data_IF_587292424482
#
_entry.id   IF_587292424482
#
_cell.length_a   1.000
_cell.length_b   1.000
_cell.length_c   1.000
_cell.angle_alpha   90.00
_cell.angle_beta   90.00
_cell.angle_gamma   90.00
#
_symmetry.space_group_name_H-M   'P 1'
#
loop_
_entity.id
_entity.type
_entity.pdbx_description
1 polymer ?
#
# COMPACT_ATOMS: atom_id res chain seq x y z
N UNK A 1 20.81 -30.66 5.34
CA UNK A 1 19.92 -29.01 5.99
C UNK A 1 19.12 -28.63 4.80
N UNK A 2 18.55 -28.69 4.43
CA UNK A 2 16.98 -28.11 3.85
C UNK A 2 17.56 -26.37 3.53
N UNK A 3 17.88 -25.99 2.49
CA UNK A 3 17.89 -24.40 1.92
C UNK A 3 16.59 -23.62 2.51
N UNK A 4 17.19 -22.09 2.45
CA UNK A 4 16.04 -21.48 2.83
C UNK A 4 15.55 -20.99 1.43
N UNK A 5 16.05 -21.39 0.32
CA UNK A 5 15.13 -21.46 -1.00
C UNK A 5 13.78 -22.49 -0.41
N UNK A 6 14.38 -23.67 -0.01
CA UNK A 6 13.23 -24.42 -0.42
C UNK A 6 12.51 -24.29 1.06
N UNK A 7 12.43 -23.82 2.26
CA UNK A 7 11.70 -23.29 3.38
C UNK A 7 10.93 -22.17 2.69
N UNK A 8 11.17 -21.31 2.60
CA UNK A 8 10.17 -20.35 1.53
C UNK A 8 9.20 -20.64 0.76
N UNK A 9 10.01 -21.62 -0.51
CA UNK A 9 8.69 -21.92 -1.52
C UNK A 9 7.60 -22.97 -0.53
N UNK A 10 8.09 -23.85 0.39
CA UNK A 10 7.38 -24.37 1.60
C UNK A 10 6.26 -23.44 2.23
N UNK A 11 6.85 -22.31 2.44
CA UNK A 11 5.65 -21.50 3.31
C UNK A 11 5.23 -20.86 1.75
N UNK A 12 5.37 -20.70 1.12
CA UNK A 12 4.84 -19.84 -0.17
C UNK A 12 3.60 -20.83 -0.49
N UNK A 13 3.60 -22.40 -0.90
CA UNK A 13 2.72 -23.42 -0.81
C UNK A 13 1.59 -23.09 0.03
N UNK A 14 2.28 -23.18 1.24
CA UNK A 14 1.02 -22.75 2.11
C UNK A 14 0.15 -21.31 2.38
N UNK A 15 0.56 -20.28 1.93
CA UNK A 15 0.18 -19.15 1.83
C UNK A 15 -0.85 -19.09 0.85
N UNK A 16 -0.26 -19.98 -0.36
CA UNK A 16 -1.45 -20.02 -1.68
C UNK A 16 -2.39 -20.13 -1.20
N UNK A 17 -2.64 -21.48 -0.14
CA UNK A 17 -4.07 -21.91 0.05
C UNK A 17 -4.96 -20.74 0.72
N UNK A 18 -4.27 -20.46 1.26
CA UNK A 18 -5.19 -18.97 2.31
C UNK A 18 -5.53 -18.04 1.21
N UNK A 19 -4.59 -17.81 0.42
CA UNK A 19 -5.50 -16.74 -1.26
C UNK A 19 -6.50 -17.35 -1.20
N UNK A 20 -6.10 -18.12 -1.85
CA UNK A 20 -8.01 -19.01 -2.60
C UNK A 20 -9.01 -19.16 -1.58
N UNK A 21 -8.68 -19.65 -0.06
CA UNK A 21 -9.49 -19.67 1.13
C UNK A 21 -10.28 -18.15 0.88
N UNK A 22 -9.46 -17.10 1.17
CA UNK A 22 -9.89 -16.01 1.37
C UNK A 22 -11.00 -15.43 -0.38
N UNK A 23 -10.36 -15.51 -1.27
CA UNK A 23 -10.87 -15.69 -2.58
C UNK A 23 -12.09 -16.24 -2.53
N UNK A 24 -12.08 -17.24 -2.24
CA UNK A 24 -13.13 -18.50 -1.91
C UNK A 24 -14.67 -17.64 -1.05
N UNK A 25 -13.95 -17.24 -0.59
CA UNK A 25 -15.05 -16.27 0.88
C UNK A 25 -15.69 -14.97 0.51
N UNK A 26 -15.22 -14.58 -0.82
CA UNK A 26 -15.28 -13.06 -1.77
C UNK A 26 -14.68 -12.18 -1.94
N UNK A 27 -13.83 -12.07 -1.20
CA UNK A 27 -12.66 -11.59 -1.14
C UNK A 27 -11.74 -11.13 -1.76
N UNK A 28 -12.24 -9.82 -2.87
CA UNK A 28 -11.32 -9.19 -4.49
C UNK A 28 -10.26 -8.56 -4.17
N UNK A 29 -10.07 -8.00 -3.26
CA UNK A 29 -8.22 -7.42 -3.07
C UNK A 29 -7.92 -8.47 -1.74
N UNK A 30 -6.58 -9.02 -2.18
CA UNK A 30 -5.69 -9.63 -0.99
C UNK A 30 -4.54 -9.06 -0.52
N UNK A 31 -3.93 -9.11 0.36
CA UNK A 31 -2.30 -8.13 0.76
C UNK A 31 -1.56 -9.32 1.06
N UNK A 32 -0.33 -9.07 0.50
CA UNK A 32 0.03 -10.06 0.90
C UNK A 32 1.86 -8.71 0.76
N UNK A 33 2.20 -9.14 2.40
CA UNK A 33 3.66 -8.23 2.83
C UNK A 33 4.64 -8.94 2.47
N UNK A 34 5.75 -8.03 1.90
CA UNK A 34 7.50 -8.75 1.86
C UNK A 34 7.54 -7.33 2.65
N UNK A 35 7.47 -7.34 4.02
CA UNK A 35 8.66 -6.23 4.52
C UNK A 35 10.39 -6.99 4.81
N UNK A 36 10.60 -8.25 4.56
CA UNK A 36 11.73 -8.38 4.40
C UNK A 36 12.98 -9.00 3.11
N UNK A 37 11.73 -8.36 1.91
CA UNK A 37 12.47 -8.61 0.75
C UNK A 37 14.04 -7.96 0.16
N UNK A 38 14.05 -7.19 0.84
CA UNK A 38 15.42 -5.93 0.90
C UNK A 38 16.04 -6.03 2.36
N UNK A 39 15.76 -7.00 3.39
CA UNK A 39 16.30 -6.99 4.72
C UNK A 39 17.14 -8.18 4.35
N UNK A 40 16.55 -8.82 4.19
CA UNK A 40 16.75 -10.80 3.58
C UNK A 40 18.09 -10.62 2.65
N UNK A 41 18.20 -9.69 2.08
CA UNK A 41 19.54 -9.57 1.03
C UNK A 41 20.59 -9.97 1.57
N UNK A 42 21.76 -10.89 0.87
CA UNK A 42 23.17 -11.22 1.52
C UNK A 42 23.96 -9.94 1.83
N UNK A 43 25.02 -10.31 2.53
CA UNK A 43 25.58 -9.15 2.86
C UNK A 43 26.78 -9.00 1.31
N UNK A 44 26.73 -9.89 0.37
CA UNK A 44 27.56 -9.75 -0.49
C UNK A 44 26.86 -9.73 -1.72
N UNK A 45 26.88 -8.29 -2.36
CA UNK A 45 26.01 -8.28 -3.76
C UNK A 45 25.92 -9.42 -4.95
N UNK A 46 27.20 -9.91 -4.79
CA UNK A 46 27.49 -10.99 -5.61
C UNK A 46 26.17 -12.04 -5.64
N UNK A 47 25.33 -12.15 -4.08
CA UNK A 47 25.22 -13.24 -4.24
C UNK A 47 23.21 -12.73 -4.05
N UNK A 48 22.94 -11.55 -4.30
CA UNK A 48 21.74 -11.05 -4.63
C UNK A 48 21.21 -11.31 -5.69
N UNK A 49 21.63 -11.86 -6.77
CA UNK A 49 20.83 -12.24 -7.67
C UNK A 49 19.93 -13.36 -7.70
N UNK A 50 20.68 -14.27 -6.87
CA UNK A 50 20.60 -15.55 -6.48
C UNK A 50 18.85 -15.71 -5.21
N UNK A 51 19.41 -14.44 -4.93
CA UNK A 51 18.11 -14.32 -3.19
C UNK A 51 16.58 -13.82 -3.82
N UNK A 52 17.15 -12.39 -4.89
CA UNK A 52 16.03 -11.84 -5.34
C UNK A 52 15.08 -12.63 -6.53
N UNK A 53 15.51 -13.70 -6.97
CA UNK A 53 15.36 -14.91 -7.81
C UNK A 53 14.19 -15.46 -6.91
N UNK A 54 14.88 -16.20 -6.02
CA UNK A 54 13.74 -17.41 -5.20
C UNK A 54 12.90 -16.22 -4.60
N UNK A 55 13.35 -15.39 -3.87
CA UNK A 55 12.14 -14.52 -2.93
C UNK A 55 11.06 -14.07 -3.89
N UNK A 56 11.16 -13.20 -5.22
CA UNK A 56 9.71 -13.42 -6.08
C UNK A 56 10.01 -14.42 -6.48
N UNK A 57 10.41 -15.77 -6.98
CA UNK A 57 9.59 -17.34 -7.10
C UNK A 57 8.43 -17.10 -5.86
N UNK A 58 8.95 -17.12 -4.20
CA UNK A 58 7.93 -17.16 -3.65
C UNK A 58 6.67 -16.54 -3.41
N UNK A 59 7.33 -15.29 -3.32
CA UNK A 59 5.76 -14.50 -3.81
C UNK A 59 5.02 -14.93 -4.48
N UNK A 60 5.60 -14.76 -6.00
CA UNK A 60 4.49 -15.41 -7.22
C UNK A 60 3.79 -16.61 -6.72
N UNK A 61 3.95 -17.55 -6.05
CA UNK A 61 3.79 -18.65 -5.86
C UNK A 61 2.36 -18.38 -5.13
N UNK A 62 2.68 -17.58 -4.25
CA UNK A 62 1.51 -17.30 -3.20
C UNK A 62 0.51 -16.61 -4.37
N UNK A 63 0.85 -15.81 -4.92
CA UNK A 63 0.07 -14.66 -5.50
C UNK A 63 -0.73 -15.75 -6.45
N UNK A 64 0.02 -16.56 -7.47
CA UNK A 64 -0.26 -17.24 -8.64
C UNK A 64 -1.44 -18.22 -8.31
N UNK A 65 -2.61 -17.93 -7.66
CA UNK A 65 -4.14 -18.64 -7.34
C UNK A 65 -4.64 -17.98 -7.43
N UNK A 66 -4.91 -16.54 -7.82
CA UNK A 66 -5.93 -15.43 -7.44
C UNK A 66 -6.19 -15.48 -9.07
N UNK A 67 -7.44 -15.19 -9.35
CA UNK A 67 -7.79 -14.95 -10.67
C UNK A 67 -7.69 -13.16 -10.98
N UNK A 68 -7.93 -13.29 -12.24
CA UNK A 68 -7.34 -11.85 -12.82
C UNK A 68 -8.61 -10.50 -12.24
N UNK A 69 -9.80 -11.20 -11.85
CA UNK A 69 -10.08 -10.46 -10.57
C UNK A 69 -9.91 -9.79 -9.54
N UNK A 70 -9.21 -10.60 -8.69
CA UNK A 70 -9.03 -10.59 -7.17
C UNK A 70 -7.44 -9.53 -7.74
N UNK A 71 -7.59 -8.43 -6.71
CA UNK A 71 -6.76 -7.74 -6.91
C UNK A 71 -5.57 -7.82 -5.59
N UNK A 72 -3.89 -8.21 -6.37
CA UNK A 72 -3.13 -8.60 -5.29
C UNK A 72 -2.24 -7.29 -4.56
N UNK A 73 -2.25 -6.75 -3.52
CA UNK A 73 -1.73 -5.94 -3.02
C UNK A 73 -0.35 -6.13 -2.50
N UNK A 74 0.83 -5.58 -2.57
CA UNK A 74 1.95 -6.03 -1.46
C UNK A 74 2.25 -4.34 -0.51
N UNK A 75 2.61 -4.81 0.44
CA UNK A 75 2.79 -3.33 1.49
C UNK A 75 4.93 -3.82 1.82
N UNK A 76 5.15 -2.48 1.65
CA UNK A 76 6.99 -2.57 1.81
C UNK A 76 7.21 -1.28 2.45
N UNK A 77 8.14 -1.49 3.26
CA UNK A 77 8.28 -0.74 4.63
C UNK A 77 9.46 -0.04 4.13
N UNK A 78 9.91 0.13 3.17
CA UNK A 78 11.77 0.80 2.95
C UNK A 78 11.36 1.86 2.18
N UNK A 79 12.37 3.11 2.96
CA UNK A 79 12.81 4.22 2.59
C UNK A 79 13.87 4.02 1.29
N UNK A 80 14.32 3.20 0.70
CA UNK A 80 15.08 2.59 -0.75
C UNK A 80 14.86 1.64 -1.38
N UNK A 81 14.32 1.49 -2.60
CA UNK A 81 14.30 0.51 -3.46
C UNK A 81 14.87 0.62 -4.80
N UNK A 82 15.69 1.67 -5.01
CA UNK A 82 16.71 1.54 -5.82
C UNK A 82 17.52 0.98 -6.61
N UNK A 83 18.50 0.07 -5.92
CA UNK A 83 18.62 -1.11 -5.96
C UNK A 83 17.83 -2.89 -6.73
N UNK A 84 16.64 -2.71 -6.33
CA UNK A 84 15.86 -3.76 -6.80
C UNK A 84 15.17 -3.59 -7.58
N UNK A 85 14.85 -2.18 -7.97
CA UNK A 85 13.79 -1.98 -8.94
C UNK A 85 12.62 -2.96 -9.71
N UNK A 86 13.77 -3.91 -10.31
CA UNK A 86 13.61 -4.98 -11.39
C UNK A 86 12.86 -6.05 -10.75
N UNK A 87 13.46 -6.44 -9.55
CA UNK A 87 12.76 -7.32 -8.33
C UNK A 87 11.18 -6.99 -7.48
N UNK A 88 11.16 -5.81 -7.40
CA UNK A 88 9.77 -5.09 -7.12
C UNK A 88 9.15 -5.49 -8.31
N UNK A 89 9.46 -4.99 -9.47
CA UNK A 89 8.36 -5.07 -10.36
C UNK A 89 8.04 -6.59 -10.87
N UNK A 90 9.20 -7.55 -10.65
CA UNK A 90 9.34 -8.61 -11.31
C UNK A 90 7.96 -9.71 -9.93
N UNK A 91 7.91 -8.79 -8.90
CA UNK A 91 6.68 -9.70 -8.07
C UNK A 91 5.29 -9.42 -8.31
N UNK A 92 4.88 -8.58 -9.95
CA UNK A 92 3.76 -8.57 -10.46
C UNK A 92 2.33 -8.58 -10.01
N UNK A 93 2.84 -7.61 -8.22
CA UNK A 93 1.88 -7.25 -7.39
C UNK A 93 1.36 -6.16 -8.47
N UNK A 94 -0.22 -6.18 -8.05
CA UNK A 94 -1.60 -4.96 -8.95
C UNK A 94 -0.76 -3.84 -8.24
N UNK A 95 -1.09 -4.08 -6.71
CA UNK A 95 -0.79 -2.40 -6.10
C UNK A 95 0.25 -2.67 -5.24
N UNK A 96 1.64 -1.74 -4.90
CA UNK A 96 2.55 -1.37 -4.01
C UNK A 96 2.10 -0.30 -3.56
N UNK A 97 1.70 -0.42 -1.81
CA UNK A 97 1.77 0.31 -0.88
C UNK A 97 3.65 0.73 -0.27
N UNK A 98 3.85 1.97 -0.11
CA UNK A 98 5.06 2.25 0.27
C UNK A 98 5.08 3.23 1.67
N UNK A 99 5.75 3.44 2.19
CA UNK A 99 5.85 4.17 3.08
C UNK A 99 6.56 6.03 3.17
N UNK A 100 6.05 6.83 2.65
CA UNK A 100 6.23 7.69 2.20
C UNK A 100 5.88 9.27 2.89
N UNK A 101 5.30 8.92 3.80
CA UNK A 101 4.86 10.69 4.50
C UNK A 101 5.94 11.06 5.20
N UNK A 102 6.60 10.79 5.52
CA UNK A 102 8.05 10.89 6.07
C UNK A 102 9.37 11.87 5.32
N UNK A 103 9.17 10.97 4.01
CA UNK A 103 10.47 11.33 3.10
C UNK A 103 9.99 12.77 2.22
N UNK A 104 8.31 12.89 2.57
CA UNK A 104 8.56 13.83 1.16
C UNK A 104 8.04 13.82 -0.15
N UNK A 105 7.55 12.21 -0.18
CA UNK A 105 7.55 11.76 -1.61
C UNK A 105 8.57 11.39 -2.15
N UNK A 106 9.77 11.82 -1.99
CA UNK A 106 11.35 11.37 -2.38
C UNK A 106 11.17 10.35 -3.43
N UNK A 107 10.95 9.20 -2.64
CA UNK A 107 10.61 7.38 -2.85
C UNK A 107 10.10 7.16 -4.30
N UNK A 108 9.31 8.28 -4.89
CA UNK A 108 8.53 8.50 -5.78
C UNK A 108 8.98 8.34 -7.13
N UNK A 109 10.36 9.03 -6.89
CA UNK A 109 11.38 9.26 -7.87
C UNK A 109 11.98 7.85 -8.75
N UNK A 110 12.18 7.03 -7.97
CA UNK A 110 12.79 5.75 -8.51
C UNK A 110 11.53 5.07 -8.92
N UNK A 111 10.20 5.19 -8.64
CA UNK A 111 9.20 4.98 -9.26
C UNK A 111 8.92 5.13 -10.99
N UNK A 112 9.21 6.68 -11.02
CA UNK A 112 9.35 7.50 -12.11
C UNK A 112 10.15 7.54 -13.29
N UNK A 113 11.75 6.81 -12.29
CA UNK A 113 12.85 6.68 -13.35
C UNK A 113 12.76 5.40 -13.87
N UNK A 114 12.30 4.50 -13.50
CA UNK A 114 11.82 2.78 -13.28
C UNK A 114 10.51 3.21 -14.47
N UNK A 115 9.85 4.23 -14.63
CA UNK A 115 8.57 3.60 -15.55
C UNK A 115 7.89 2.43 -15.22
N UNK A 116 7.87 2.04 -13.35
CA UNK A 116 6.74 1.08 -12.57
C UNK A 116 5.41 0.91 -13.49
N UNK A 117 5.29 -0.21 -13.98
CA UNK A 117 4.02 -0.48 -14.77
C UNK A 117 2.73 -0.03 -14.23
N UNK A 118 3.07 -0.64 -12.51
CA UNK A 118 1.35 -1.09 -12.06
C UNK A 118 1.19 0.40 -10.90
N UNK A 119 0.12 -0.38 -9.89
CA UNK A 119 -0.26 0.91 -9.28
C UNK A 119 0.60 1.41 -7.80
N UNK A 120 0.51 2.02 -7.37
CA UNK A 120 1.31 2.30 -6.12
C UNK A 120 0.32 2.81 -5.40
N UNK A 121 0.74 2.91 -4.07
CA UNK A 121 0.02 3.66 -2.58
C UNK A 121 0.50 4.50 -2.08
N UNK A 122 1.79 5.46 -2.55
CA UNK A 122 2.38 6.46 -1.19
C UNK A 122 1.30 6.53 -0.27
N UNK A 123 2.20 5.99 1.07
CA UNK A 123 1.63 6.34 2.43
C UNK A 123 1.56 7.64 2.76
N UNK A 124 -0.01 8.35 2.95
CA UNK A 124 -0.41 9.97 3.30
C UNK A 124 0.11 10.34 5.07
N UNK A 125 0.03 9.43 5.82
CA UNK A 125 -0.27 9.11 7.06
C UNK A 125 0.69 8.81 8.22
N UNK A 126 1.96 9.42 8.86
CA UNK A 126 2.27 8.50 9.57
C UNK A 126 2.05 7.93 10.76
N UNK A 127 1.62 6.96 10.56
CA UNK A 127 0.61 6.13 11.83
C UNK A 127 1.96 6.16 13.08
N UNK A 128 2.59 6.19 13.56
CA UNK A 128 3.52 5.98 14.39
C UNK A 128 4.13 7.26 15.04
N UNK A 129 3.06 8.89 14.41
CA UNK A 129 3.31 10.10 14.78
C UNK A 129 1.73 10.29 15.34
N UNK A 130 1.75 11.11 16.96
CA UNK A 130 0.72 11.04 17.32
C UNK A 130 -0.20 12.09 16.69
N UNK A 131 0.65 12.85 15.95
CA UNK A 131 -0.61 14.38 14.88
C UNK A 131 -1.09 13.42 13.81
N UNK A 132 -2.39 14.32 14.38
CA UNK A 132 -3.58 14.07 13.21
C UNK A 132 -2.87 14.93 11.94
N UNK A 133 -2.82 14.91 10.58
CA UNK A 133 -2.26 15.28 9.39
C UNK A 133 -3.68 16.12 9.52
N UNK A 134 -3.62 17.34 8.59
CA UNK A 134 -4.91 18.16 7.99
C UNK A 134 -4.90 18.11 6.54
N UNK A 135 -6.49 17.90 6.33
CA UNK A 135 -6.55 17.74 4.81
C UNK A 135 -5.46 18.38 3.62
N UNK A 136 -5.02 19.57 3.81
CA UNK A 136 -4.11 20.34 3.00
C UNK A 136 -2.64 19.45 3.10
N UNK A 137 -2.38 18.84 4.32
CA UNK A 137 -1.33 18.32 4.19
C UNK A 137 -1.55 16.96 3.41
N UNK A 138 -2.27 16.22 3.41
CA UNK A 138 -2.71 15.25 2.63
C UNK A 138 -2.50 15.25 1.29
N UNK A 139 -3.38 16.66 0.71
CA UNK A 139 -3.78 17.29 -0.67
C UNK A 139 -2.60 17.84 -1.33
N UNK A 140 -1.59 18.28 -0.63
CA UNK A 140 0.09 18.64 -0.97
C UNK A 140 0.89 17.19 -1.11
N UNK A 141 0.37 16.14 -0.36
CA UNK A 141 1.81 15.04 -0.54
C UNK A 141 0.76 14.35 -1.99
N UNK A 142 -0.20 13.82 -1.96
CA UNK A 142 -1.13 13.33 -3.54
C UNK A 142 -0.86 14.38 -4.81
N UNK A 143 -0.75 15.34 -4.18
CA UNK A 143 0.12 16.77 -5.22
C UNK A 143 1.08 16.67 -5.49
N UNK A 144 2.25 16.20 -5.25
CA UNK A 144 3.17 15.88 -5.10
C UNK A 144 3.26 14.36 -6.09
N UNK A 145 2.63 13.57 -5.36
CA UNK A 145 2.44 12.44 -6.01
C UNK A 145 2.82 12.13 -7.61
N UNK A 146 1.47 12.97 -7.77
CA UNK A 146 0.71 13.56 -9.18
C UNK A 146 1.33 13.69 -10.07
N UNK A 147 2.65 14.46 -9.72
CA UNK A 147 3.61 15.30 -10.60
C UNK A 147 4.38 14.14 -11.38
N UNK A 148 4.25 12.86 -10.69
CA UNK A 148 5.68 11.79 -10.65
C UNK A 148 4.86 10.07 -11.27
N UNK A 149 3.52 10.29 -10.77
CA UNK A 149 2.24 9.09 -10.95
C UNK A 149 1.49 9.36 -12.11
N UNK A 150 1.12 8.86 -12.57
CA UNK A 150 -0.24 9.07 -13.11
C UNK A 150 -1.51 8.95 -12.48
N UNK A 151 -2.36 9.55 -12.23
CA UNK A 151 -3.22 9.61 -11.37
C UNK A 151 -4.11 8.27 -11.46
N UNK A 152 -4.26 7.74 -12.31
CA UNK A 152 -5.03 6.68 -12.79
C UNK A 152 -4.52 5.43 -12.05
N UNK A 153 -2.68 5.34 -11.82
CA UNK A 153 -2.30 4.57 -11.35
C UNK A 153 -2.16 4.47 -9.47
N UNK A 154 -2.41 5.67 -9.16
CA UNK A 154 -2.41 6.40 -7.36
C UNK A 154 -3.47 5.60 -6.58
N UNK A 155 -3.04 5.31 -5.76
CA UNK A 155 -3.76 5.02 -4.52
C UNK A 155 -3.83 5.49 -3.30
N UNK A 156 -4.59 5.88 -2.35
CA UNK A 156 -4.55 6.68 -0.99
C UNK A 156 -4.54 5.69 0.07
N UNK A 157 -3.61 5.51 0.72
CA UNK A 157 -3.29 4.92 1.84
C UNK A 157 -2.74 5.55 3.03
N UNK A 158 -2.60 5.12 4.57
CA UNK A 158 -1.47 5.14 5.25
C UNK A 158 0.06 4.77 4.98
N UNK A 159 0.52 5.31 5.71
CA UNK A 159 1.93 4.53 5.58
C UNK A 159 2.60 2.94 5.69
N UNK A 160 1.30 2.62 6.69
CA UNK A 160 1.76 1.39 7.50
C UNK A 160 0.24 0.85 8.10
N UNK A 161 -0.38 -0.56 7.87
CA UNK A 161 -1.91 -0.94 8.48
C UNK A 161 -1.23 -1.02 10.05
N UNK A 162 -1.84 -0.81 10.94
CA UNK A 162 -1.75 -1.29 11.83
C UNK A 162 -2.43 -2.70 12.46
N UNK A 163 -1.57 -3.85 12.42
CA UNK A 163 -2.30 -5.12 13.06
C UNK A 163 -3.22 -5.09 13.86
N UNK A 164 -2.94 -4.11 15.02
CA UNK A 164 -3.62 -3.75 16.36
C UNK A 164 -4.34 -2.53 16.19
N UNK A 165 -5.86 -1.93 15.35
CA UNK A 165 -6.42 -1.24 15.37
C UNK A 165 -6.54 -0.61 16.89
N UNK A 166 -6.17 -1.02 17.97
CA UNK A 166 -5.88 -0.18 19.18
C UNK A 166 -5.39 0.64 19.63
N UNK A 167 -4.17 0.92 18.72
CA UNK A 167 -3.46 2.01 18.98
C UNK A 167 -3.64 3.51 18.19
N UNK A 168 -4.85 2.98 16.82
CA UNK A 168 -5.17 3.78 16.40
C UNK A 168 -6.79 5.42 17.62
N UNK A 169 -6.50 4.25 18.97
CA UNK A 169 -8.01 5.12 19.90
C UNK A 169 -6.80 5.84 20.37
N UNK A 170 -6.72 7.71 20.02
CA UNK A 170 -6.23 8.29 21.06
C UNK A 170 -7.40 9.20 20.77
N UNK A 171 -8.40 9.68 21.59
CA UNK A 171 -9.56 10.94 21.52
C UNK A 171 -9.16 11.66 22.15
N UNK A 172 -7.85 12.73 22.08
CA UNK A 172 -7.53 14.00 22.94
C UNK A 172 -7.25 14.98 21.79
N UNK A 173 -7.37 15.59 21.20
CA UNK A 173 -7.60 16.60 20.18
C UNK A 173 -8.68 16.92 19.97
N UNK A 174 -9.63 17.56 20.75
CA UNK A 174 -10.87 18.72 20.28
C UNK A 174 -10.39 19.93 19.53
N UNK A 175 -10.04 19.90 17.98
CA UNK A 175 -9.54 20.84 17.39
C UNK A 175 -10.43 20.60 15.93
N UNK A 176 -11.68 21.25 15.53
CA UNK A 176 -12.25 21.26 15.08
C UNK A 176 -11.56 22.69 13.71
N UNK A 177 -10.80 22.20 13.20
CA UNK A 177 -10.36 23.21 11.46
C UNK A 177 -11.21 22.95 10.73
N UNK A 178 -12.21 23.64 10.31
CA UNK A 178 -13.02 24.30 9.58
C UNK A 178 -12.82 23.90 8.79
N UNK A 179 -13.74 23.34 7.47
CA UNK A 179 -13.95 23.00 6.55
C UNK A 179 -13.79 24.04 5.80
N UNK A 180 -12.34 24.14 5.21
CA UNK A 180 -12.18 25.26 3.68
C UNK A 180 -12.71 24.00 3.04
N UNK A 181 -12.85 24.49 1.85
CA UNK A 181 -13.63 23.91 0.36
C UNK A 181 -12.31 23.76 -0.71
N UNK A 182 -11.53 22.89 -0.34
CA UNK A 182 -10.51 22.55 -1.09
C UNK A 182 -10.63 21.50 -2.70
N UNK A 183 -10.50 21.93 -3.83
CA UNK A 183 -10.75 21.08 -4.38
C UNK A 183 -9.60 20.30 -4.98
N UNK A 184 -9.36 18.97 -4.49
CA UNK A 184 -8.54 17.98 -5.31
C UNK A 184 -7.85 17.58 -6.57
N UNK A 185 -7.41 16.85 -6.60
CA UNK A 185 -6.90 16.88 -7.98
C UNK A 185 -7.67 15.72 -8.62
N UNK A 186 -8.91 16.49 -9.44
CA UNK A 186 -9.36 15.68 -10.18
C UNK A 186 -8.34 14.46 -11.33
N UNK A 187 -9.00 13.15 -10.44
CA UNK A 187 -8.46 12.08 -10.91
C UNK A 187 -8.57 10.87 -10.02
N UNK A 188 -8.63 11.15 -8.85
CA UNK A 188 -7.91 10.10 -8.33
C UNK A 188 -9.56 9.29 -7.74
N UNK A 189 -9.03 7.75 -8.01
CA UNK A 189 -10.77 7.07 -8.57
C UNK A 189 -11.16 6.89 -6.80
N UNK A 190 -12.34 7.29 -6.87
CA UNK A 190 -12.93 6.93 -5.09
C UNK A 190 -12.16 5.36 -4.43
N UNK A 191 -12.52 4.52 -5.28
CA UNK A 191 -12.67 2.70 -4.94
C UNK A 191 -10.74 2.74 -4.49
N UNK A 192 -9.92 3.14 -4.81
CA UNK A 192 -8.51 3.08 -4.91
C UNK A 192 -8.10 4.35 -3.06
N UNK A 193 -9.01 4.16 -2.61
CA UNK A 193 -8.51 4.83 -0.95
C UNK A 193 -8.96 3.34 -0.22
N UNK A 194 -7.95 3.54 0.61
CA UNK A 194 -7.95 2.04 1.73
C UNK A 194 -7.23 2.48 3.00
N UNK A 195 -8.64 2.64 3.86
CA UNK A 195 -8.59 3.31 5.10
C UNK A 195 -9.30 1.97 6.03
N UNK A 196 -8.43 1.35 7.08
CA UNK A 196 -8.43 0.49 7.63
C UNK A 196 -9.59 0.68 8.93
N UNK A 197 -10.49 0.16 9.04
CA UNK A 197 -11.66 0.02 10.14
C UNK A 197 -10.69 0.53 12.11
N UNK A 198 -10.44 1.62 12.29
CA UNK A 198 -9.73 2.06 13.47
C UNK A 198 -9.06 3.27 13.26
N UNK A 199 -8.90 3.86 12.21
CA UNK A 199 -8.30 4.87 11.51
C UNK A 199 -9.53 6.38 11.32
N UNK A 200 -10.19 6.61 12.94
CA UNK A 200 -11.10 7.31 12.74
C UNK A 200 -11.18 8.70 12.43
N UNK A 201 -9.93 9.05 12.44
CA UNK A 201 -9.77 11.02 12.01
C UNK A 201 -9.32 10.81 10.28
N UNK A 202 -8.77 9.88 9.75
CA UNK A 202 -8.90 9.96 8.11
C UNK A 202 -10.21 9.14 7.47
N UNK A 203 -10.94 8.65 8.33
CA UNK A 203 -12.37 8.16 8.05
C UNK A 203 -13.24 9.67 7.95
N UNK A 204 -12.97 10.54 8.47
CA UNK A 204 -13.22 11.69 9.07
C UNK A 204 -13.11 12.75 7.97
N UNK A 205 -11.44 12.67 7.52
CA UNK A 205 -11.25 13.42 6.25
C UNK A 205 -11.94 13.39 4.67
N UNK A 206 -12.26 11.90 5.44
CA UNK A 206 -12.63 11.32 3.16
C UNK A 206 -13.29 12.23 2.86
N UNK A 207 -14.50 12.26 3.28
CA UNK A 207 -15.86 13.30 2.57
C UNK A 207 -14.87 14.65 2.04
N UNK A 208 -13.97 15.35 2.74
CA UNK A 208 -13.55 16.14 2.53
C UNK A 208 -11.99 16.31 1.55
N UNK A 209 -11.64 15.04 1.49
CA UNK A 209 -11.07 14.51 0.36
C UNK A 209 -11.38 14.06 -0.59
N UNK A 210 -12.42 13.86 -0.54
CA UNK A 210 -13.50 12.67 -1.75
C UNK A 210 -14.05 13.76 -2.56
N UNK A 211 -14.17 14.89 -2.23
CA UNK A 211 -15.48 15.82 -2.63
C UNK A 211 -15.34 17.10 -3.46
N UNK A 212 -15.79 16.83 -4.70
CA UNK A 212 -16.95 17.90 -5.49
C UNK A 212 -17.87 17.00 -6.68
N UNK A 213 -17.40 15.69 -7.39
CA UNK A 213 -18.29 14.54 -7.90
C UNK A 213 -18.86 13.22 -7.32
N UNK A 214 -18.45 12.64 -6.53
CA UNK A 214 -19.06 11.17 -6.31
C UNK A 214 -19.61 11.25 -4.94
N UNK A 215 -20.16 11.72 -4.52
CA UNK A 215 -21.34 11.82 -2.94
C UNK A 215 -22.31 10.52 -2.76
N UNK A 216 -22.20 9.53 -4.30
CA UNK A 216 -22.89 8.34 -4.07
C UNK A 216 -22.06 7.07 -3.83
N UNK A 217 -20.70 7.23 -4.23
CA UNK A 217 -20.52 5.61 -4.49
C UNK A 217 -19.56 5.50 -2.61
N UNK A 218 -19.35 6.68 -1.63
CA UNK A 218 -18.60 6.48 -0.75
C UNK A 218 -19.41 5.49 -0.12
N UNK A 219 -21.22 4.99 0.57
CA UNK A 219 -21.47 4.01 1.60
C UNK A 219 -21.36 2.57 1.21
N UNK A 220 -20.61 2.37 0.42
CA UNK A 220 -20.53 0.68 -0.12
C UNK A 220 -19.20 0.71 0.25
N UNK A 221 -17.86 1.11 0.17
CA UNK A 221 -16.94 1.05 0.94
C UNK A 221 -16.82 0.69 2.42
N UNK A 222 -17.43 1.56 3.31
CA UNK A 222 -17.58 1.58 4.83
C UNK A 222 -18.56 -0.40 5.31
N UNK A 223 -19.58 -0.31 4.16
CA UNK A 223 -20.67 -1.45 4.75
C UNK A 223 -19.77 -2.91 4.96
N UNK A 224 -18.95 -3.51 4.08
CA UNK A 224 -18.15 -4.66 3.69
C UNK A 224 -17.41 -5.11 5.18
N UNK A 225 -17.41 -4.13 5.69
CA UNK A 225 -16.19 -4.88 7.09
C UNK A 225 -16.59 -4.03 8.59
N UNK A 226 -18.15 -4.56 8.36
CA UNK A 226 -19.04 -4.58 10.12
C UNK A 226 -19.78 -5.36 10.25
#
# INVERSE_FOLDING_TARGET
MVSRETIAKQIALALRDEVADLEAAGIGIIQIDEPALREGLPLRRSDWDAYLQWGVEAFRINAAVAKDDTQIHTHMCYCEFNDIMDSIAALDADVITIETSRSDMELLESFEEFDYPNEIGPGVYDIHSPNVPSVEWIEALLKKAAKRIPAERLWVNPDWWPENARLARNPRGTGEHGAGGAEFASGVNPNRVVIPPGLFSLQRLLPTILLKPFQHTLPAIFRRFA
#
